data_IF_758674062660
#
_entry.id   IF_758674062660
#
_cell.length_a   1.000
_cell.length_b   1.000
_cell.length_c   1.000
_cell.angle_alpha   90.00
_cell.angle_beta   90.00
_cell.angle_gamma   90.00
#
_symmetry.space_group_name_H-M   'P 1'
#
loop_
_entity.id
_entity.type
_entity.pdbx_description
1 polymer ?
#
# COMPACT_ATOMS: atom_id res chain seq x y z
N UNK A 1 -17.59 -25.04 -14.16
CA UNK A 1 -16.33 -26.26 -14.36
C UNK A 1 -16.89 -27.03 -13.17
N UNK A 2 -17.47 -28.33 -13.07
CA UNK A 2 -18.16 -29.67 -13.01
C UNK A 2 -17.53 -29.62 -11.67
N UNK A 3 -17.80 -29.00 -10.01
CA UNK A 3 -17.24 -29.25 -8.64
C UNK A 3 -17.15 -30.26 -8.18
N UNK A 4 -16.60 -31.71 -9.10
CA UNK A 4 -16.13 -32.99 -9.14
C UNK A 4 -14.67 -33.30 -8.90
N UNK A 5 -13.96 -32.39 -9.12
CA UNK A 5 -12.68 -32.47 -9.46
C UNK A 5 -11.65 -31.57 -8.07
N UNK A 6 -11.46 -32.10 -7.11
CA UNK A 6 -10.77 -31.88 -5.82
C UNK A 6 -9.27 -32.55 -6.04
N UNK A 7 -8.14 -31.58 -5.26
CA UNK A 7 -6.85 -31.57 -5.85
C UNK A 7 -6.77 -32.74 -4.32
N UNK A 8 -6.00 -33.53 -4.24
CA UNK A 8 -5.24 -34.68 -3.68
C UNK A 8 -4.48 -34.01 -2.09
N UNK A 9 -5.05 -34.42 -0.79
CA UNK A 9 -4.06 -33.81 0.10
C UNK A 9 -5.12 -32.08 0.42
N UNK A 10 -6.01 -31.85 -0.63
CA UNK A 10 -5.82 -30.22 -0.32
C UNK A 10 -6.91 -29.79 0.49
N UNK A 11 -7.19 -30.82 1.84
CA UNK A 11 -7.69 -30.71 3.03
C UNK A 11 -6.72 -29.80 3.94
N UNK A 12 -5.52 -30.51 4.10
CA UNK A 12 -4.30 -30.14 4.66
C UNK A 12 -4.03 -28.53 4.50
N UNK A 13 -4.48 -28.00 3.15
CA UNK A 13 -4.16 -26.16 2.55
C UNK A 13 -5.99 -25.89 2.77
N UNK A 14 -6.14 -25.53 3.53
CA UNK A 14 -7.52 -24.59 3.76
C UNK A 14 -7.60 -23.14 3.34
N UNK A 15 -8.11 -22.62 1.97
CA UNK A 15 -8.28 -21.22 1.51
C UNK A 15 -8.66 -20.29 2.26
N UNK A 16 -8.84 -19.26 2.76
CA UNK A 16 -10.01 -18.94 3.21
C UNK A 16 -10.93 -18.50 2.36
N UNK A 17 -12.50 -18.49 2.92
CA UNK A 17 -13.57 -18.27 2.41
C UNK A 17 -13.39 -16.89 1.40
N UNK A 18 -14.19 -17.25 -0.12
CA UNK A 18 -13.83 -15.49 -1.19
C UNK A 18 -15.09 -15.04 -1.35
N UNK A 19 -15.02 -13.62 -0.41
CA UNK A 19 -16.34 -13.18 -0.14
C UNK A 19 -16.22 -12.03 -1.91
N UNK A 20 -17.28 -11.80 -2.45
CA UNK A 20 -17.22 -10.50 -3.26
C UNK A 20 -17.46 -9.30 -2.65
N UNK A 21 -16.95 -8.17 -3.32
CA UNK A 21 -17.11 -6.71 -2.39
C UNK A 21 -18.98 -6.66 -2.73
N UNK A 22 -19.38 -5.74 -1.65
CA UNK A 22 -20.32 -5.60 -0.96
C UNK A 22 -21.16 -4.77 -1.82
N UNK A 23 -20.21 -3.74 -2.11
CA UNK A 23 -20.83 -2.81 -3.71
C UNK A 23 -20.81 -3.28 -4.78
N UNK A 24 -20.35 -4.83 -5.20
CA UNK A 24 -20.87 -5.73 -6.37
C UNK A 24 -20.05 -4.92 -7.40
N UNK A 25 -18.81 -4.59 -7.73
CA UNK A 25 -18.06 -4.00 -8.50
C UNK A 25 -17.49 -5.27 -9.12
N UNK A 26 -17.26 -6.42 -8.86
CA UNK A 26 -16.75 -7.73 -8.76
C UNK A 26 -15.47 -7.70 -9.70
N UNK A 27 -14.20 -6.73 -8.77
CA UNK A 27 -12.93 -6.62 -8.92
C UNK A 27 -12.35 -6.89 -7.63
N UNK A 28 -13.16 -6.28 -6.53
CA UNK A 28 -12.72 -6.91 -5.32
C UNK A 28 -13.10 -8.15 -4.41
N UNK A 29 -12.33 -8.92 -3.75
CA UNK A 29 -12.60 -9.48 -3.24
C UNK A 29 -12.21 -9.99 -2.18
N UNK A 30 -12.40 -10.84 -1.27
CA UNK A 30 -12.02 -10.71 0.42
C UNK A 30 -11.82 -12.32 0.94
N UNK A 31 -11.32 -12.12 1.98
CA UNK A 31 -10.97 -13.43 2.59
C UNK A 31 -11.96 -13.67 3.53
N UNK A 32 -12.99 -13.07 3.96
CA UNK A 32 -14.44 -13.26 4.40
C UNK A 32 -15.07 -12.05 4.76
N UNK A 33 -16.36 -12.00 5.65
CA UNK A 33 -17.05 -10.85 5.84
C UNK A 33 -16.23 -9.51 6.10
N UNK A 34 -15.81 -9.94 7.64
CA UNK A 34 -14.90 -9.26 7.98
C UNK A 34 -14.18 -8.18 7.65
N UNK A 35 -13.56 -8.78 6.58
CA UNK A 35 -12.40 -7.95 5.78
C UNK A 35 -13.09 -6.96 4.63
N UNK A 36 -14.15 -7.40 4.54
CA UNK A 36 -14.89 -7.36 2.86
C UNK A 36 -15.57 -5.59 3.54
N UNK A 37 -16.21 -5.49 4.88
CA UNK A 37 -16.61 -4.54 6.07
C UNK A 37 -15.49 -4.20 6.27
N UNK A 38 -14.75 -4.44 6.63
CA UNK A 38 -13.55 -3.24 6.89
C UNK A 38 -12.84 -2.68 5.55
N UNK A 39 -12.71 -2.83 5.02
CA UNK A 39 -12.36 -2.49 3.81
C UNK A 39 -14.01 -1.00 3.33
N UNK A 40 -14.44 -1.50 2.83
CA UNK A 40 -15.42 -0.64 2.81
C UNK A 40 -15.76 0.33 3.57
N UNK A 41 -15.93 0.42 4.76
CA UNK A 41 -15.64 0.94 5.63
C UNK A 41 -14.59 1.95 5.93
N UNK A 42 -13.37 1.51 5.51
CA UNK A 42 -12.18 2.28 5.42
C UNK A 42 -12.37 3.12 4.11
N UNK A 43 -12.61 3.04 3.29
CA UNK A 43 -12.32 3.75 1.97
C UNK A 43 -13.08 3.00 1.01
N UNK A 44 -13.28 1.47 0.66
CA UNK A 44 -13.63 1.19 -0.60
C UNK A 44 -15.20 1.32 -0.96
N UNK A 45 -16.00 2.04 -0.41
CA UNK A 45 -17.36 2.45 -0.14
C UNK A 45 -17.28 4.26 -1.27
N UNK A 46 -16.13 4.81 -1.11
CA UNK A 46 -16.24 5.88 -1.83
C UNK A 46 -15.70 5.79 -3.03
N UNK A 47 -14.62 4.56 -3.66
CA UNK A 47 -14.00 3.83 -3.88
C UNK A 47 -14.35 2.80 -5.29
N UNK A 48 -15.54 1.98 -4.79
CA UNK A 48 -15.93 1.42 -5.28
C UNK A 48 -17.02 2.02 -6.86
N UNK A 49 -16.59 0.63 -7.91
CA UNK A 49 -17.02 1.26 -9.29
C UNK A 49 -18.40 0.19 -9.36
N UNK A 50 -19.40 -0.39 -8.03
CA UNK A 50 -20.32 -1.12 -8.48
C UNK A 50 -21.41 -0.31 -7.99
N UNK A 51 -22.55 -0.94 -8.31
CA UNK A 51 -23.79 -0.36 -7.81
C UNK A 51 -24.29 0.12 -6.24
N UNK A 52 -23.84 -0.77 -5.50
CA UNK A 52 -23.94 -0.04 -4.24
C UNK A 52 -22.48 1.24 -3.77
N UNK A 53 -22.13 1.68 -4.88
CA UNK A 53 -20.95 2.48 -4.24
C UNK A 53 -21.84 3.91 -3.61
N UNK A 54 -20.95 4.60 -2.54
CA UNK A 54 -21.07 5.66 -2.42
C UNK A 54 -20.51 7.19 -3.03
N UNK A 55 -19.94 6.68 -4.09
CA UNK A 55 -19.43 7.78 -4.67
C UNK A 55 -20.28 8.54 -5.63
N UNK A 56 -20.13 9.87 -5.82
CA UNK A 56 -20.77 11.05 -6.70
C UNK A 56 -21.05 10.61 -7.66
N UNK A 57 -19.73 10.05 -8.61
CA UNK A 57 -19.91 9.59 -10.25
C UNK A 57 -19.27 7.93 -10.30
N UNK A 58 -19.62 7.05 -10.36
CA UNK A 58 -19.17 5.84 -10.85
C UNK A 58 -18.29 5.73 -12.03
N UNK A 59 -18.87 6.56 -13.09
CA UNK A 59 -18.53 7.02 -14.02
C UNK A 59 -17.22 7.42 -14.10
N UNK A 60 -17.22 8.82 -13.26
CA UNK A 60 -15.72 9.65 -13.27
C UNK A 60 -14.99 8.67 -12.30
N UNK A 61 -15.09 8.06 -11.42
CA UNK A 61 -14.68 6.76 -10.62
C UNK A 61 -13.85 5.94 -11.79
N UNK A 62 -14.37 5.42 -12.73
CA UNK A 62 -14.20 4.17 -13.70
C UNK A 62 -12.34 4.91 -14.53
N UNK A 63 -13.40 6.17 -14.90
CA UNK A 63 -12.14 7.37 -15.83
C UNK A 63 -10.60 7.22 -14.64
N UNK A 64 -11.10 7.88 -13.80
CA UNK A 64 -9.88 7.45 -12.87
C UNK A 64 -9.13 6.49 -12.22
N UNK A 65 -9.56 5.38 -12.99
CA UNK A 65 -8.84 3.99 -12.35
C UNK A 65 -8.12 3.87 -13.68
N UNK A 66 -8.99 4.10 -14.68
CA UNK A 66 -8.56 3.96 -15.84
C UNK A 66 -6.92 4.70 -15.94
N UNK A 67 -7.12 6.36 -15.56
CA UNK A 67 -6.18 6.89 -15.66
C UNK A 67 -4.94 5.84 -14.57
N UNK A 68 -4.84 5.90 -13.48
CA UNK A 68 -4.16 5.47 -12.81
C UNK A 68 -3.78 4.19 -12.76
N UNK A 69 -4.10 3.19 -13.99
CA UNK A 69 -3.53 2.31 -14.73
C UNK A 69 -3.05 2.48 -15.58
N UNK A 70 -3.48 3.04 -16.38
CA UNK A 70 -2.19 3.47 -17.25
C UNK A 70 -1.41 4.34 -17.70
N UNK A 71 -1.40 5.54 -15.79
CA UNK A 71 0.12 5.85 -15.96
C UNK A 71 0.67 6.05 -15.04
N UNK A 72 0.15 6.36 -13.42
CA UNK A 72 0.83 5.62 -12.09
C UNK A 72 -0.23 5.56 -11.24
N UNK A 73 -0.04 3.54 -10.74
CA UNK A 73 -0.99 3.27 -9.55
C UNK A 73 -0.86 3.79 -8.46
N UNK A 74 -0.22 4.30 -8.20
CA UNK A 74 0.26 5.08 -6.87
C UNK A 74 -0.58 6.12 -6.97
N UNK A 75 -1.64 6.43 -8.16
CA UNK A 75 -3.18 7.42 -8.01
C UNK A 75 -4.02 6.60 -6.86
N UNK A 76 -4.27 5.46 -7.31
CA UNK A 76 -5.21 4.53 -6.80
C UNK A 76 -4.54 4.61 -5.16
N UNK A 77 -3.53 4.06 -4.54
CA UNK A 77 -2.95 4.72 -2.99
C UNK A 77 -3.61 5.64 -2.57
N UNK A 78 -3.12 7.05 -3.01
CA UNK A 78 -3.61 8.35 -2.89
C UNK A 78 -5.02 8.49 -2.55
N UNK A 79 -5.14 8.32 -3.54
CA UNK A 79 -7.23 7.82 -3.81
C UNK A 79 -8.12 7.42 -2.42
N UNK A 80 -7.41 5.71 -1.51
CA UNK A 80 -7.55 5.25 -0.87
C UNK A 80 -7.26 6.05 0.56
N UNK A 81 -6.08 6.79 0.38
CA UNK A 81 -5.83 7.97 1.55
C UNK A 81 -6.83 9.17 1.59
N UNK A 82 -7.17 9.50 0.42
CA UNK A 82 -8.34 10.61 0.92
C UNK A 82 -9.56 10.21 1.46
N UNK A 83 -10.11 9.07 0.88
CA UNK A 83 -11.23 8.30 1.12
C UNK A 83 -11.63 7.72 2.58
N UNK A 84 -9.69 7.61 3.29
CA UNK A 84 -10.25 6.55 4.36
C UNK A 84 -10.09 7.82 5.27
N UNK A 85 -9.77 9.01 5.39
CA UNK A 85 -10.24 10.42 6.18
C UNK A 85 -11.45 11.31 5.16
N UNK A 86 -11.95 11.28 4.30
CA UNK A 86 -13.43 11.60 4.13
C UNK A 86 -14.23 10.40 5.01
N UNK A 87 -14.05 9.36 4.81
CA UNK A 87 -15.17 8.80 5.94
C UNK A 87 -14.79 8.65 7.40
N UNK A 88 -13.34 8.94 7.78
CA UNK A 88 -12.97 8.96 9.08
C UNK A 88 -13.59 10.34 9.87
N UNK A 89 -13.67 11.35 8.93
CA UNK A 89 -14.39 12.40 9.24
C UNK A 89 -16.04 12.42 9.30
N UNK A 90 -16.25 11.67 8.48
CA UNK A 90 -18.06 11.77 8.74
C UNK A 90 -18.30 11.07 10.26
N UNK A 91 -17.50 9.79 10.07
CA UNK A 91 -17.50 9.37 11.51
C UNK A 91 -17.73 9.84 12.57
N UNK A 92 -16.68 10.73 12.54
CA UNK A 92 -16.10 11.64 14.23
C UNK A 92 -17.14 13.00 14.17
N UNK A 93 -18.28 13.47 12.99
CA UNK A 93 -18.86 14.23 12.60
C UNK A 93 -20.37 13.71 13.47
N UNK A 94 -20.26 12.72 12.91
CA UNK A 94 -21.53 11.76 13.40
C UNK A 94 -22.06 11.38 14.78
N UNK A 95 -20.40 11.04 15.56
CA UNK A 95 -20.82 10.96 16.95
C UNK A 95 -20.65 12.03 17.93
N UNK A 96 -19.84 13.27 17.21
CA UNK A 96 -20.50 14.60 18.20
C UNK A 96 -21.75 15.50 17.75
N UNK A 97 -21.99 15.04 16.70
CA UNK A 97 -23.50 15.29 16.12
C UNK A 97 -24.35 14.51 17.47
N UNK A 98 -24.45 13.41 17.65
CA UNK A 98 -25.21 12.60 18.88
C UNK A 98 -24.70 12.63 20.27
N UNK A 99 -23.50 13.42 20.63
CA UNK A 99 -23.45 14.15 21.85
C UNK A 99 -24.09 15.18 22.00
N UNK A 100 -24.29 16.20 21.25
CA UNK A 100 -25.11 17.55 21.40
C UNK A 100 -26.35 17.14 20.91
N UNK A 101 -26.72 16.26 20.45
CA UNK A 101 -28.52 15.50 20.42
C UNK A 101 -28.97 15.48 21.90
N UNK A 102 -27.61 15.41 23.18
CA UNK A 102 -28.18 14.73 24.21
C UNK A 102 -28.00 15.96 24.99
N UNK A 103 -27.00 16.89 24.87
CA UNK A 103 -26.75 17.84 25.53
C UNK A 103 -27.43 19.11 25.25
N UNK A 104 -28.41 19.88 25.24
CA UNK A 104 -29.10 21.34 24.96
C UNK A 104 -28.25 22.36 24.97
N UNK A 105 -27.12 22.46 23.86
CA UNK A 105 -26.76 23.88 23.96
C UNK A 105 -26.10 24.04 22.27
N UNK A 106 -26.93 24.84 21.69
CA UNK A 106 -26.29 25.66 20.74
C UNK A 106 -24.80 26.38 20.47
N UNK A 107 -24.21 25.83 19.60
CA UNK A 107 -22.96 26.27 19.16
C UNK A 107 -22.78 26.01 17.45
N UNK A 108 -22.97 27.63 17.41
CA UNK A 108 -22.80 27.55 15.55
C UNK A 108 -21.42 27.78 15.49
N UNK A 109 -20.93 26.81 14.20
CA UNK A 109 -19.62 27.27 13.51
C UNK A 109 -18.83 27.75 14.05
N UNK A 110 -17.69 27.06 13.76
CA UNK A 110 -16.45 27.66 13.95
C UNK A 110 -15.23 26.11 14.07
N UNK A 111 -15.24 24.86 13.86
CA UNK A 111 -14.13 23.92 14.50
C UNK A 111 -14.40 22.76 13.41
N UNK A 112 -14.55 22.96 12.11
CA UNK A 112 -14.26 21.91 10.94
C UNK A 112 -12.55 21.28 11.01
N UNK A 113 -11.97 22.48 10.80
CA UNK A 113 -10.40 21.69 10.82
C UNK A 113 -9.75 20.76 12.01
N UNK A 114 -9.89 20.84 13.29
CA UNK A 114 -9.93 20.17 14.38
C UNK A 114 -9.86 18.59 14.11
N UNK A 115 -11.21 18.20 13.30
CA UNK A 115 -11.55 17.11 12.68
C UNK A 115 -10.91 16.20 11.70
N UNK A 116 -10.84 17.14 10.79
CA UNK A 116 -10.21 16.57 9.27
C UNK A 116 -8.29 16.43 9.70
N UNK A 117 -8.17 17.20 10.76
CA UNK A 117 -6.57 16.88 11.27
C UNK A 117 -6.52 15.63 12.03
N UNK A 118 -7.12 15.54 12.97
CA UNK A 118 -7.93 14.11 13.62
C UNK A 118 -8.44 12.46 13.06
N UNK A 119 -8.96 13.06 11.79
CA UNK A 119 -8.90 11.84 10.58
C UNK A 119 -7.52 11.75 9.98
N UNK A 120 -6.69 12.68 9.61
CA UNK A 120 -5.59 12.70 9.03
C UNK A 120 -4.79 12.29 9.95
N UNK A 121 -4.86 12.35 10.97
CA UNK A 121 -3.50 11.59 12.27
C UNK A 121 -2.87 9.94 11.54
N UNK A 122 -3.56 9.17 11.67
CA UNK A 122 -3.28 7.60 11.33
C UNK A 122 -1.90 7.47 9.90
N UNK A 123 -1.95 8.44 9.01
CA UNK A 123 -1.66 9.00 7.48
C UNK A 123 -0.41 10.06 7.87
N UNK A 124 -0.34 10.29 8.91
CA UNK A 124 0.02 12.12 9.18
C UNK A 124 1.82 11.56 9.14
N UNK A 125 2.44 10.48 9.23
CA UNK A 125 3.47 10.22 9.59
C UNK A 125 4.43 9.80 8.66
N UNK A 126 3.72 9.68 7.13
CA UNK A 126 4.21 10.01 6.36
C UNK A 126 5.19 11.39 5.09
N UNK A 127 4.77 12.25 6.26
CA UNK A 127 5.07 13.56 5.33
C UNK A 127 6.56 13.66 5.02
N UNK A 128 6.01 13.52 3.61
CA UNK A 128 7.53 13.83 2.51
C UNK A 128 6.91 14.96 1.32
N UNK A 129 8.17 15.28 1.07
CA UNK A 129 8.32 16.39 -0.45
C UNK A 129 7.09 16.00 -1.84
N UNK A 130 6.87 16.89 -2.23
CA UNK A 130 5.80 16.61 -3.32
C UNK A 130 6.53 15.52 -4.34
N UNK A 131 5.43 14.37 -5.21
CA UNK A 131 6.35 13.86 -5.92
C UNK A 131 6.57 14.20 -6.82
N UNK A 132 6.57 15.70 -7.77
CA UNK A 132 7.52 16.33 -8.65
C UNK A 132 8.59 16.86 -8.24
N UNK A 133 8.95 16.98 -6.83
CA UNK A 133 10.08 17.68 -6.22
C UNK A 133 10.92 16.57 -5.63
N UNK A 134 10.36 15.13 -5.62
CA UNK A 134 11.17 13.85 -4.65
C UNK A 134 11.02 12.79 -5.79
N UNK A 135 10.51 12.78 -7.23
CA UNK A 135 11.14 11.57 -8.18
C UNK A 135 12.11 11.88 -8.40
N UNK A 136 12.90 10.38 -8.40
CA UNK A 136 14.35 10.20 -9.25
C UNK A 136 14.15 10.22 -10.35
N UNK A 137 15.03 10.87 -10.98
CA UNK A 137 14.70 11.46 -12.86
C UNK A 137 15.42 10.53 -13.50
N UNK A 138 15.06 9.95 -14.79
CA UNK A 138 16.16 8.64 -14.85
C UNK A 138 16.85 9.75 -15.93
N UNK A 139 18.16 8.73 -16.13
CA UNK A 139 19.54 9.25 -16.29
C UNK A 139 19.68 10.04 -17.93
N UNK A 140 18.59 9.58 -18.62
CA UNK A 140 18.15 10.00 -20.08
C UNK A 140 17.51 11.36 -20.05
N UNK A 141 17.27 11.87 -18.58
CA UNK A 141 16.33 13.29 -18.44
C UNK A 141 17.00 14.73 -18.65
N UNK A 142 17.45 14.94 -20.11
CA UNK A 142 18.02 16.19 -20.30
C UNK A 142 17.65 17.27 -19.74
N UNK A 143 16.41 17.63 -19.69
CA UNK A 143 15.41 18.56 -19.10
C UNK A 143 14.66 18.39 -17.94
N UNK A 144 15.40 18.42 -16.72
CA UNK A 144 14.90 17.83 -15.33
C UNK A 144 13.50 18.87 -15.08
N UNK A 145 13.55 20.07 -15.24
CA UNK A 145 11.95 20.98 -15.42
C UNK A 145 11.09 20.76 -15.84
N UNK A 146 11.19 20.01 -17.58
CA UNK A 146 10.01 19.60 -18.11
C UNK A 146 9.61 18.76 -17.81
N UNK A 147 10.13 17.76 -17.51
CA UNK A 147 9.37 16.47 -17.03
C UNK A 147 8.96 16.47 -15.49
N UNK A 148 9.52 17.23 -14.51
CA UNK A 148 9.03 17.47 -13.42
C UNK A 148 7.58 18.26 -13.68
N UNK A 149 7.09 19.23 -14.59
CA UNK A 149 6.02 19.79 -14.96
C UNK A 149 5.03 18.97 -15.39
N UNK A 150 5.74 17.34 -16.29
CA UNK A 150 4.52 16.56 -16.97
C UNK A 150 4.08 15.80 -15.66
N UNK A 151 4.87 15.54 -14.60
CA UNK A 151 4.62 14.75 -13.87
C UNK A 151 3.26 15.03 -12.79
N UNK A 152 3.53 16.66 -12.83
CA UNK A 152 3.01 17.70 -12.27
C UNK A 152 1.70 17.63 -12.72
N UNK A 153 1.16 17.37 -14.37
CA UNK A 153 0.04 17.43 -14.54
C UNK A 153 -0.50 16.29 -15.03
N UNK A 154 0.38 15.15 -14.64
CA UNK A 154 -0.46 14.04 -14.29
C UNK A 154 -1.22 13.95 -12.83
N UNK A 155 -0.45 14.38 -11.80
CA UNK A 155 -0.99 14.52 -10.42
C UNK A 155 -2.50 15.47 -10.61
N UNK A 156 -2.23 16.46 -11.70
CA UNK A 156 -3.42 17.32 -11.38
C UNK A 156 -4.33 16.46 -12.07
N UNK A 157 -4.58 15.78 -13.24
CA UNK A 157 -5.48 15.53 -14.24
C UNK A 157 -5.46 14.21 -13.44
N UNK A 158 -5.42 13.48 -12.78
CA UNK A 158 -5.65 12.61 -11.97
C UNK A 158 -6.54 12.99 -11.10
N UNK A 159 -5.98 14.10 -9.77
CA UNK A 159 -6.98 14.81 -8.71
C UNK A 159 -8.18 15.44 -9.54
N UNK A 160 -7.85 15.85 -10.59
CA UNK A 160 -9.61 16.19 -11.10
C UNK A 160 -10.47 14.96 -11.30
N UNK A 161 -10.16 14.14 -12.07
CA UNK A 161 -11.03 12.94 -12.13
C UNK A 161 -11.78 12.17 -10.85
N UNK A 162 -10.84 12.23 -9.89
CA UNK A 162 -10.90 11.63 -8.69
C UNK A 162 -11.81 12.98 -7.96
N UNK A 163 -11.76 13.97 -7.52
CA UNK A 163 -12.41 15.01 -7.53
C UNK A 163 -13.97 14.98 -8.35
N UNK A 164 -14.10 15.08 -9.01
CA UNK A 164 -15.31 14.46 -10.21
C UNK A 164 -16.23 13.19 -9.25
N UNK A 165 -15.70 12.10 -9.01
CA UNK A 165 -15.75 10.96 -8.45
C UNK A 165 -16.13 11.32 -7.32
N UNK A 166 -15.87 11.86 -5.95
CA UNK A 166 -15.81 11.57 -4.55
C UNK A 166 -15.71 12.90 -3.85
N UNK A 167 -15.42 14.40 -4.38
CA UNK A 167 -15.42 14.98 -3.83
C UNK A 167 -16.78 15.69 -2.98
N UNK A 168 -16.16 16.09 -1.61
CA UNK A 168 -16.62 16.17 -0.34
C UNK A 168 -16.24 17.99 0.22
N UNK A 169 -17.13 18.61 -0.10
CA UNK A 169 -17.34 19.87 0.25
C UNK A 169 -16.36 20.72 2.04
N UNK A 170 -16.68 19.51 3.06
CA UNK A 170 -16.25 19.86 4.16
C UNK A 170 -15.18 19.40 4.31
N UNK A 171 -14.35 18.55 3.10
CA UNK A 171 -12.87 17.78 3.13
C UNK A 171 -11.94 18.23 1.67
N UNK A 172 -12.64 20.00 1.53
CA UNK A 172 -12.07 20.49 0.10
C UNK A 172 -10.65 20.53 0.28
N UNK A 173 -9.92 20.84 1.13
CA UNK A 173 -8.68 20.71 1.35
C UNK A 173 -7.78 19.42 1.07
N UNK A 174 -8.08 18.43 0.91
CA UNK A 174 -8.02 17.01 0.79
C UNK A 174 -7.90 16.78 -1.15
N UNK A 175 -8.32 17.84 -1.48
CA UNK A 175 -8.38 17.67 -3.35
C UNK A 175 -7.98 19.13 -3.71
N UNK A 176 -7.18 19.58 -2.74
CA UNK A 176 -6.05 20.55 -3.04
C UNK A 176 -4.57 19.83 -4.38
N UNK A 177 -3.89 20.24 -4.95
CA UNK A 177 -2.75 20.10 -5.88
C UNK A 177 -1.98 19.60 -4.67
N UNK A 178 -1.63 20.62 -3.82
CA UNK A 178 -0.21 20.12 -2.81
C UNK A 178 -0.47 19.06 -2.29
N UNK A 179 -2.03 19.15 -1.51
CA UNK A 179 -1.77 17.85 -0.31
C UNK A 179 -1.94 16.58 -1.40
N UNK A 180 -2.26 16.49 -2.48
CA UNK A 180 -2.51 15.45 -3.53
C UNK A 180 -1.06 14.69 -3.75
N UNK A 181 0.25 15.77 -4.02
CA UNK A 181 1.05 15.56 -4.24
C UNK A 181 2.38 15.32 -3.26
N UNK A 182 1.64 16.09 -2.16
CA UNK A 182 2.35 14.98 -0.64
C UNK A 182 1.66 13.76 -0.14
N UNK A 183 0.64 13.41 -0.88
CA UNK A 183 0.27 11.76 -0.67
C UNK A 183 1.17 11.18 -1.60
N UNK A 184 0.90 11.71 -2.95
CA UNK A 184 1.74 10.77 -3.51
C UNK A 184 3.49 10.70 -3.38
N UNK A 185 4.26 11.75 -2.94
CA UNK A 185 5.62 11.72 -2.59
C UNK A 185 5.60 10.72 -1.25
N UNK A 186 4.31 10.37 -0.23
CA UNK A 186 4.66 9.99 0.64
C UNK A 186 4.76 7.92 0.42
N UNK A 187 3.94 7.96 -0.37
CA UNK A 187 4.53 6.47 -1.24
C UNK A 187 5.56 6.18 -1.99
N UNK A 188 5.89 7.39 -2.94
CA UNK A 188 7.10 6.86 -3.50
C UNK A 188 8.44 6.71 -3.03
N UNK A 189 8.46 7.61 -1.86
CA UNK A 189 9.92 7.36 -0.73
C UNK A 189 9.72 6.63 0.07
N UNK A 190 9.07 5.96 0.33
CA UNK A 190 8.25 5.09 1.52
C UNK A 190 7.82 3.42 1.42
N UNK A 191 7.17 3.11 -0.28
CA UNK A 191 6.82 2.10 -0.06
C UNK A 191 8.01 0.83 -0.28
N UNK A 192 7.41 0.14 0.63
CA UNK A 192 8.07 -1.59 0.17
C UNK A 192 7.56 -2.32 -0.33
N UNK A 193 8.38 -2.94 -1.00
CA UNK A 193 8.48 -4.24 -1.68
C UNK A 193 7.47 -5.45 -1.09
N UNK A 194 6.37 -5.46 -1.44
CA UNK A 194 5.93 -6.70 -0.61
C UNK A 194 5.89 -8.07 -1.34
N UNK A 195 6.35 -9.42 -0.76
CA UNK A 195 6.21 -10.65 -1.90
C UNK A 195 5.68 -11.54 -0.53
N UNK A 196 4.65 -12.02 -0.98
CA UNK A 196 3.93 -13.07 -0.33
C UNK A 196 3.85 -14.70 -1.18
N UNK A 197 4.43 -15.80 -0.70
CA UNK A 197 4.72 -17.08 -1.37
C UNK A 197 2.97 -17.53 -1.34
N UNK A 198 3.00 -17.86 -2.86
CA UNK A 198 2.07 -18.52 -3.63
C UNK A 198 1.75 -19.78 -2.50
N UNK A 199 0.41 -19.75 -2.06
CA UNK A 199 -0.18 -21.29 -1.42
C UNK A 199 0.03 -22.45 -2.23
N UNK A 200 -0.01 -22.18 -3.62
CA UNK A 200 -0.04 -23.31 -4.55
C UNK A 200 1.54 -24.09 -4.35
N UNK A 201 2.65 -23.31 -4.34
CA UNK A 201 3.85 -23.34 -3.94
C UNK A 201 4.03 -24.83 -2.87
N UNK A 202 3.49 -23.79 -1.75
CA UNK A 202 3.49 -24.90 -0.36
C UNK A 202 3.06 -26.35 -0.67
N UNK A 203 1.85 -25.95 -1.48
CA UNK A 203 1.24 -27.61 -1.82
C UNK A 203 1.84 -28.56 -2.86
N UNK A 204 2.71 -27.80 -3.72
CA UNK A 204 3.17 -28.66 -4.56
C UNK A 204 4.54 -29.44 -3.71
N UNK A 205 5.34 -28.56 -2.39
CA UNK A 205 5.85 -29.23 -1.87
C UNK A 205 5.73 -30.09 -1.34
N UNK A 206 4.43 -30.12 -0.75
CA UNK A 206 3.79 -31.07 0.07
C UNK A 206 3.67 -32.15 -0.26
N UNK A 207 3.36 -32.06 -1.93
CA UNK A 207 3.19 -33.40 -2.76
C UNK A 207 4.23 -34.31 -3.14
N UNK A 208 5.75 -33.52 -3.66
CA UNK A 208 7.05 -33.53 -3.29
C UNK A 208 7.50 -34.61 -2.59
N UNK A 209 7.44 -34.14 -1.66
CA UNK A 209 7.61 -34.95 0.05
C UNK A 209 7.23 -36.11 0.66
N UNK A 210 5.76 -36.48 -0.12
CA UNK A 210 5.20 -37.61 0.19
C UNK A 210 6.13 -38.92 -0.13
N UNK A 211 5.45 -39.81 0.49
CA UNK A 211 6.53 -41.46 -0.20
C UNK A 211 5.76 -41.84 -1.08
N UNK A 212 6.68 -41.85 -2.07
CA UNK A 212 6.70 -42.67 -3.13
C UNK A 212 5.40 -43.17 -4.16
N UNK A 213 5.25 -44.23 -3.04
CA UNK A 213 3.70 -44.55 -3.44
C UNK A 213 2.62 -43.65 -3.75
N UNK A 214 2.25 -42.78 -2.35
CA UNK A 214 1.55 -41.81 -2.78
C UNK A 214 1.64 -40.39 -3.17
N UNK A 215 3.26 -40.03 -3.58
CA UNK A 215 3.44 -39.48 -4.63
C UNK A 215 2.86 -39.31 -5.70
N UNK A 216 3.13 -40.58 -6.37
CA UNK A 216 3.32 -41.09 -7.59
C UNK A 216 0.92 -41.43 -7.98
N UNK A 217 0.17 -41.42 -7.06
CA UNK A 217 -0.80 -41.34 -7.00
C UNK A 217 -1.29 -39.82 -7.02
N UNK A 218 -1.41 -38.95 -6.23
CA UNK A 218 -0.89 -37.81 -6.22
C UNK A 218 -0.76 -36.30 -7.38
N UNK A 219 0.23 -37.23 -8.27
CA UNK A 219 0.93 -36.59 -9.21
C UNK A 219 0.21 -37.24 -10.12
N UNK A 220 -0.60 -38.26 -10.57
CA UNK A 220 -1.43 -38.55 -11.56
C UNK A 220 -2.46 -37.41 -11.73
N UNK A 221 -2.52 -37.13 -10.43
CA UNK A 221 -3.96 -35.59 -10.87
C UNK A 221 -3.44 -34.70 -11.03
N UNK A 222 -2.30 -33.87 -10.49
CA UNK A 222 -1.55 -32.79 -10.25
C UNK A 222 -0.40 -32.87 -11.22
N UNK A 223 0.40 -33.35 -11.98
CA UNK A 223 1.28 -33.31 -12.70
C UNK A 223 0.23 -32.47 -14.22
N UNK A 224 -1.32 -32.80 -14.56
CA UNK A 224 -1.75 -32.25 -16.09
C UNK A 224 -1.95 -30.59 -15.74
N UNK A 225 -2.02 -30.50 -14.46
CA UNK A 225 -2.11 -29.07 -13.93
C UNK A 225 -1.05 -28.26 -13.34
N UNK A 226 -0.17 -28.82 -13.24
CA UNK A 226 1.20 -28.26 -13.18
C UNK A 226 2.24 -27.94 -14.32
N UNK A 227 1.69 -29.31 -15.51
CA UNK A 227 2.55 -29.07 -16.92
C UNK A 227 1.20 -28.08 -17.82
N UNK A 228 0.29 -27.38 -17.33
CA UNK A 228 -0.97 -26.34 -17.64
C UNK A 228 -0.34 -24.66 -17.47
N UNK A 229 0.05 -25.00 -16.22
CA UNK A 229 0.88 -23.79 -14.84
C UNK A 229 2.15 -23.14 -15.82
N UNK A 230 2.85 -24.32 -15.95
CA UNK A 230 4.53 -24.28 -16.39
C UNK A 230 5.05 -23.59 -14.92
N UNK A 231 5.89 -22.55 -14.95
CA UNK A 231 6.31 -22.19 -14.25
C UNK A 231 5.56 -20.73 -13.09
N UNK A 232 4.37 -20.76 -13.59
CA UNK A 232 3.15 -19.78 -13.34
C UNK A 232 2.81 -20.06 -11.33
N UNK A 233 3.14 -21.69 -11.25
CA UNK A 233 2.44 -22.34 -9.99
C UNK A 233 3.63 -21.31 -9.14
N UNK A 234 4.34 -21.04 -8.80
CA UNK A 234 5.31 -20.76 -8.40
C UNK A 234 5.36 -19.25 -8.05
N UNK A 235 4.49 -18.36 -8.88
CA UNK A 235 4.56 -16.78 -8.91
C UNK A 235 3.77 -16.53 -7.79
N UNK A 236 4.89 -16.04 -6.91
CA UNK A 236 4.47 -15.10 -5.58
C UNK A 236 3.35 -14.08 -5.78
N UNK A 237 2.87 -13.55 -4.56
CA UNK A 237 1.92 -11.91 -5.04
C UNK A 237 2.90 -11.06 -4.41
N UNK A 238 3.19 -10.30 -5.35
CA UNK A 238 4.11 -9.35 -5.41
C UNK A 238 2.91 -8.00 -5.42
N UNK A 239 3.18 -6.85 -4.18
CA UNK A 239 2.52 -6.36 -4.29
C UNK A 239 3.09 -4.59 -3.13
N UNK A 240 2.97 -3.71 -3.10
CA UNK A 240 3.49 -2.95 -2.17
C UNK A 240 2.46 -1.93 -1.18
N UNK A 241 3.34 -1.70 -0.28
CA UNK A 241 2.88 -1.80 1.23
C UNK A 241 3.77 -0.53 2.36
N UNK A 242 2.65 0.22 2.92
CA UNK A 242 2.97 1.20 3.32
C UNK A 242 2.96 1.04 4.90
N UNK A 243 4.33 1.14 5.55
CA UNK A 243 4.35 0.59 6.84
C UNK A 243 4.65 1.69 7.73
N UNK A 244 3.65 2.92 8.51
CA UNK A 244 4.05 4.03 9.02
C UNK A 244 5.27 3.96 10.00
N UNK A 245 5.38 2.91 10.78
CA UNK A 245 6.34 2.94 11.78
C UNK A 245 7.59 2.47 11.50
N UNK A 246 7.29 1.81 9.92
CA UNK A 246 8.74 1.48 9.24
C UNK A 246 9.16 2.39 8.87
N UNK A 247 8.39 3.58 8.27
CA UNK A 247 8.78 4.83 7.36
C UNK A 247 9.14 6.21 8.07
N UNK A 248 9.11 5.85 9.77
CA UNK A 248 9.86 6.59 10.69
C UNK A 248 11.41 6.45 10.93
N UNK A 249 12.33 5.03 10.50
CA UNK A 249 13.13 4.57 10.43
C UNK A 249 14.40 5.66 9.27
N UNK A 250 14.97 6.53 10.11
CA UNK A 250 16.35 6.61 9.43
C UNK A 250 17.26 5.85 8.62
N UNK A 251 17.62 6.03 7.48
CA UNK A 251 19.15 5.44 6.66
C UNK A 251 19.73 5.79 7.26
N UNK A 252 20.90 4.61 7.55
CA UNK A 252 22.39 4.40 8.13
C UNK A 252 23.08 3.19 7.24
N UNK A 253 24.45 3.42 6.41
CA UNK A 253 25.33 2.67 6.19
C UNK A 253 25.64 1.64 6.68
N UNK A 254 25.66 1.77 8.17
CA UNK A 254 25.96 1.25 9.40
C UNK A 254 24.54 1.19 10.06
N UNK A 255 23.36 -0.06 9.91
CA UNK A 255 22.38 0.52 10.78
C UNK A 255 22.79 -0.53 12.04
N UNK A 256 21.25 -0.14 13.01
CA UNK A 256 21.31 -1.23 14.13
C UNK A 256 20.10 -1.90 14.05
N UNK A 257 19.50 -1.54 12.98
CA UNK A 257 18.16 -2.81 12.91
C UNK A 257 17.78 -3.14 11.27
N UNK A 258 17.65 -4.02 11.12
CA UNK A 258 17.33 -4.14 10.13
C UNK A 258 15.64 -5.31 9.58
N UNK A 259 15.39 -5.13 8.41
CA UNK A 259 14.05 -5.81 7.88
C UNK A 259 14.25 -7.10 8.02
N UNK A 260 13.39 -8.02 8.43
CA UNK A 260 13.52 -9.45 8.43
C UNK A 260 12.49 -10.20 8.05
N UNK A 261 12.48 -10.91 6.78
CA UNK A 261 11.72 -11.70 5.95
C UNK A 261 11.64 -12.74 6.67
N UNK A 262 10.03 -13.37 7.00
CA UNK A 262 10.28 -14.29 7.67
C UNK A 262 9.90 -15.65 6.70
N UNK A 263 10.56 -16.85 6.67
CA UNK A 263 10.71 -18.29 5.84
C UNK A 263 8.85 -18.47 5.68
N UNK A 264 7.87 -18.50 6.28
CA UNK A 264 6.54 -18.25 6.20
C UNK A 264 6.00 -17.14 6.11
N UNK A 265 5.96 -16.49 5.83
CA UNK A 265 5.14 -14.64 5.41
C UNK A 265 4.36 -15.22 4.52
N UNK A 266 2.99 -15.14 4.94
CA UNK A 266 1.87 -14.99 4.42
C UNK A 266 1.00 -13.86 4.69
N UNK A 267 1.33 -12.93 5.58
CA UNK A 267 0.45 -12.14 5.98
C UNK A 267 0.86 -10.64 5.47
N UNK A 268 2.31 -10.79 5.15
CA UNK A 268 3.15 -9.05 4.69
C UNK A 268 3.19 -8.29 5.83
N UNK A 269 3.19 -9.27 6.79
CA UNK A 269 4.27 -8.17 8.62
C UNK A 269 5.40 -7.58 8.32
N UNK A 270 5.75 -6.74 8.03
CA UNK A 270 7.00 -5.97 8.27
C UNK A 270 6.90 -6.20 9.90
N UNK A 271 8.44 -6.94 9.92
CA UNK A 271 9.21 -7.56 10.73
C UNK A 271 10.55 -6.72 10.88
N UNK A 272 10.83 -5.83 12.17
CA UNK A 272 11.84 -5.04 11.74
C UNK A 272 13.15 -5.36 13.39
N UNK A 273 14.10 -6.13 12.91
CA UNK A 273 14.89 -6.74 14.12
C UNK A 273 16.18 -5.57 14.44
N UNK A 274 16.77 -5.69 15.74
CA UNK A 274 17.38 -5.26 16.01
C UNK A 274 18.92 -6.08 15.83
N UNK A 275 20.02 -5.45 15.15
CA UNK A 275 21.14 -6.17 14.88
C UNK A 275 22.24 -6.04 16.07
N UNK A 276 22.58 -5.24 17.07
CA UNK A 276 22.87 -4.93 17.93
C UNK A 276 22.46 -4.12 19.11
N UNK A 277 23.12 -4.14 20.57
CA UNK A 277 22.12 -3.64 21.70
C UNK A 277 21.89 -2.02 21.49
N UNK A 278 20.76 -1.43 21.35
CA UNK A 278 20.38 -0.43 20.86
C UNK A 278 19.98 0.23 22.56
N UNK A 279 20.45 1.35 22.84
CA UNK A 279 20.33 2.39 24.38
C UNK A 279 19.14 3.23 24.28
N UNK A 280 18.51 3.73 25.26
CA UNK A 280 17.28 4.22 25.39
C UNK A 280 17.71 5.81 24.98
N UNK A 281 16.79 5.86 24.41
CA UNK A 281 16.99 7.86 23.70
C UNK A 281 18.07 7.51 22.31
N UNK A 282 18.39 5.90 21.70
CA UNK A 282 19.36 5.65 20.54
C UNK A 282 18.43 5.74 19.63
N UNK A 283 18.54 6.44 18.25
CA UNK A 283 17.69 6.56 17.14
C UNK A 283 18.27 5.10 16.58
N UNK A 284 17.37 4.34 16.30
CA UNK A 284 17.11 3.05 15.50
C UNK A 284 16.79 3.76 13.56
N UNK A 285 17.60 2.88 12.93
CA UNK A 285 18.60 2.86 11.97
C UNK A 285 18.12 1.43 10.97
N UNK A 286 17.55 1.49 9.49
CA UNK A 286 17.68 0.70 8.80
C UNK A 286 18.32 1.15 7.61
N UNK A 287 19.48 0.45 6.77
CA UNK A 287 19.57 0.33 5.49
C UNK A 287 18.47 0.33 4.21
N UNK A 288 18.41 1.45 3.46
CA UNK A 288 17.63 1.67 2.27
C UNK A 288 18.08 1.24 0.98
N UNK A 289 19.28 0.84 1.04
CA UNK A 289 20.14 0.29 -0.30
C UNK A 289 21.24 -0.88 0.01
N UNK A 290 22.38 -1.51 -0.62
CA UNK A 290 23.11 -2.20 -0.46
C UNK A 290 24.20 -1.55 0.27
N UNK A 291 24.30 -1.88 1.51
CA UNK A 291 25.26 -1.11 2.26
C UNK A 291 26.74 -1.59 2.47
N UNK A 292 27.30 -2.56 0.98
CA UNK A 292 28.72 -3.00 1.04
C UNK A 292 29.21 -2.47 -0.52
N UNK A 293 27.93 -1.70 -1.00
CA UNK A 293 28.15 -0.67 -2.42
C UNK A 293 29.62 0.35 -1.59
N UNK A 294 30.13 0.75 -3.27
CA UNK A 294 31.52 1.89 -2.46
C UNK A 294 30.76 3.37 -2.13
N UNK A 295 31.57 3.37 -1.46
CA UNK A 295 31.39 5.24 -0.89
C UNK A 295 30.45 6.15 -1.82
N UNK A 296 30.68 6.60 -3.22
CA UNK A 296 30.16 7.28 -4.13
C UNK A 296 28.94 6.78 -4.53
N UNK A 297 28.67 5.20 -4.43
CA UNK A 297 27.85 4.62 -5.48
C UNK A 297 26.85 4.76 -4.05
N UNK A 298 26.94 4.67 -2.81
CA UNK A 298 25.96 4.71 -2.16
C UNK A 298 25.65 6.14 -1.56
N UNK A 299 26.08 7.13 -2.04
CA UNK A 299 25.61 8.63 -1.77
C UNK A 299 24.73 9.11 -2.97
N UNK A 300 24.90 8.04 -4.10
CA UNK A 300 24.25 8.39 -5.60
C UNK A 300 23.18 8.08 -5.09
N UNK A 301 22.95 7.05 -4.94
CA UNK A 301 21.73 6.12 -4.95
C UNK A 301 20.76 6.40 -3.20
N UNK A 302 21.43 7.36 -2.36
CA UNK A 302 20.55 8.04 -1.31
C UNK A 302 20.03 9.19 -1.80
N UNK A 303 20.87 10.17 -2.95
CA UNK A 303 20.39 11.42 -3.53
C UNK A 303 19.08 11.11 -4.16
N UNK A 304 18.63 9.88 -4.61
CA UNK A 304 17.13 9.95 -4.79
C UNK A 304 16.79 9.81 -3.20
N UNK A 305 16.30 9.52 -2.67
CA UNK A 305 16.04 9.32 -0.84
C UNK A 305 15.43 11.13 -0.73
N UNK A 306 16.71 12.23 -1.31
CA UNK A 306 16.73 13.69 -1.07
C UNK A 306 17.66 14.10 -0.09
N UNK A 307 18.44 13.47 0.41
CA UNK A 307 19.20 13.27 1.00
C UNK A 307 21.00 13.08 0.97
N UNK A 308 22.16 13.81 1.63
CA UNK A 308 23.63 13.18 1.82
C UNK A 308 24.06 12.13 2.76
N UNK A 309 24.12 11.43 2.79
CA UNK A 309 24.35 10.47 4.25
C UNK A 309 25.44 11.10 4.95
N UNK A 310 25.64 10.87 5.96
CA UNK A 310 26.65 11.09 6.96
C UNK A 310 26.48 10.43 7.77
N UNK A 311 26.06 8.97 8.20
CA UNK A 311 26.67 8.11 8.85
C UNK A 311 27.70 7.93 9.03
N UNK A 312 28.46 7.26 10.46
CA UNK A 312 29.75 6.81 10.93
C UNK A 312 30.45 6.21 9.80
N UNK A 313 30.09 5.23 8.78
CA UNK A 313 30.53 4.70 7.77
C UNK A 313 30.81 5.64 6.65
N UNK A 314 30.00 6.46 6.16
CA UNK A 314 30.15 7.60 5.48
C UNK A 314 30.99 8.50 5.59
N UNK A 315 31.46 8.90 7.12
CA UNK A 315 32.20 10.02 7.62
C UNK A 315 33.58 9.46 7.48
N UNK A 316 33.60 7.86 7.61
CA UNK A 316 35.17 7.47 7.51
C UNK A 316 35.88 6.94 6.06
N UNK A 317 34.98 7.03 5.37
CA UNK A 317 35.17 6.85 3.74
C UNK A 317 35.61 7.73 2.94
N UNK A 318 35.14 9.49 3.73
CA UNK A 318 34.66 10.52 2.56
C UNK A 318 36.18 11.11 2.48
#
# INVERSE_FOLDING_TARGET
>A
MNGGLKLPYSDEFKLPDVVSCIGGCKEAYYCGNECAEADWEAYHSLLCTGERSSALSTKALSKFVQHANETNDIFLLAAKVISFVILRYRKFKEARLGEINDDHKKIRSSYNNPLIMKAWEPVAMGHKSRWWECISLPDDVDDKCSYRMQVKELAFESLQLLKKAIYDEECEPLFSLEIYGHIIGMFEQNNLDLVVQSPLGDYILYIDDLPQNDKKVAEKLTRPILDALGDDYSICCQGTAFFPLQSCMNHSCRPNAKEFNREQDRDGEATIIALEHIKKGEEITISYIDEELPFEERQLLLEDYGFVCKCPKCSEEA
#
